data_IF_082779182042
#
_entry.id   IF_082779182042
#
_cell.length_a   1.000
_cell.length_b   1.000
_cell.length_c   1.000
_cell.angle_alpha   90.00
_cell.angle_beta   90.00
_cell.angle_gamma   90.00
#
_symmetry.space_group_name_H-M   'P 1'
#
loop_
_entity.id
_entity.type
_entity.pdbx_description
1 polymer ?
#
# COMPACT_ATOMS: atom_id res chain seq x y z
N UNK A 1 -11.35 -21.68 -11.26
CA UNK A 1 -10.74 -20.25 -10.83
C UNK A 1 -11.48 -19.42 -9.54
N UNK A 2 -12.61 -19.07 -9.60
CA UNK A 2 -13.33 -18.32 -8.78
C UNK A 2 -13.36 -19.11 -7.51
N UNK A 3 -13.34 -20.58 -7.25
CA UNK A 3 -14.05 -20.90 -5.93
C UNK A 3 -12.89 -21.11 -5.42
N UNK A 4 -11.46 -21.29 -6.11
CA UNK A 4 -10.27 -21.88 -5.38
C UNK A 4 -10.03 -20.57 -5.01
N UNK A 5 -10.30 -18.87 -5.83
CA UNK A 5 -9.74 -18.29 -5.40
C UNK A 5 -10.10 -17.30 -3.76
N UNK A 6 -11.60 -17.88 -3.57
CA UNK A 6 -11.95 -17.58 -2.74
C UNK A 6 -11.82 -18.58 -1.14
N UNK A 7 -11.62 -20.12 -1.93
CA UNK A 7 -10.67 -20.34 -0.30
C UNK A 7 -9.04 -20.17 -0.32
N UNK A 8 -8.30 -19.65 -1.57
CA UNK A 8 -7.72 -19.19 -0.55
C UNK A 8 -7.31 -17.87 0.16
N UNK A 9 -8.55 -16.74 -0.10
CA UNK A 9 -8.83 -15.96 0.53
C UNK A 9 -8.89 -15.69 1.70
N UNK A 10 -10.37 -16.75 2.13
CA UNK A 10 -10.48 -17.27 3.79
C UNK A 10 -9.10 -17.89 4.55
N UNK A 11 -8.32 -18.59 3.41
CA UNK A 11 -7.47 -18.74 4.55
C UNK A 11 -6.08 -17.94 5.18
N UNK A 12 -6.39 -16.77 3.83
CA UNK A 12 -5.59 -16.05 4.12
C UNK A 12 -5.78 -14.60 5.10
N UNK A 13 -6.92 -14.17 5.01
CA UNK A 13 -7.64 -13.42 5.81
C UNK A 13 -7.99 -14.38 7.28
N UNK A 14 -7.96 -15.87 7.54
CA UNK A 14 -7.79 -15.91 8.58
C UNK A 14 -6.37 -16.08 9.48
N UNK A 15 -5.43 -15.69 8.76
CA UNK A 15 -4.43 -15.49 9.56
C UNK A 15 -3.91 -14.02 9.87
N UNK A 16 -4.96 -13.18 9.01
CA UNK A 16 -5.05 -11.81 9.30
C UNK A 16 -5.67 -11.23 10.65
N UNK A 17 -5.89 -10.07 10.60
CA UNK A 17 -7.09 -9.62 11.58
C UNK A 17 -8.14 -8.59 10.99
N UNK A 18 -8.29 -9.34 9.51
CA UNK A 18 -9.71 -8.39 9.04
C UNK A 18 -10.80 -9.21 9.50
N UNK A 19 -11.36 -8.33 9.88
CA UNK A 19 -13.08 -9.56 10.41
C UNK A 19 -13.90 -9.11 9.55
N UNK A 20 -13.66 -7.75 8.90
CA UNK A 20 -14.52 -7.44 7.75
C UNK A 20 -14.39 -7.99 6.88
N UNK A 21 -13.51 -7.85 6.13
CA UNK A 21 -13.09 -8.40 4.43
C UNK A 21 -13.25 -10.33 4.94
N UNK A 22 -13.27 -10.73 6.07
CA UNK A 22 -13.24 -11.97 6.54
C UNK A 22 -14.99 -12.39 6.15
N UNK A 23 -16.23 -11.62 6.71
CA UNK A 23 -17.40 -11.90 6.49
C UNK A 23 -17.71 -11.59 5.22
N UNK A 24 -16.93 -10.93 4.17
CA UNK A 24 -17.34 -10.84 3.02
C UNK A 24 -17.44 -11.49 2.11
N UNK A 25 -15.69 -12.35 2.30
CA UNK A 25 -15.17 -13.48 1.46
C UNK A 25 -16.86 -14.45 2.01
N UNK A 26 -16.52 -15.29 3.23
CA UNK A 26 -17.52 -16.32 3.44
C UNK A 26 -19.18 -15.93 3.10
N UNK A 27 -19.44 -14.38 2.80
CA UNK A 27 -21.10 -14.29 2.27
C UNK A 27 -20.26 -14.52 0.72
N UNK A 28 -19.35 -14.47 0.13
CA UNK A 28 -19.38 -14.69 -1.44
C UNK A 28 -18.80 -16.45 -1.19
N UNK A 29 -18.79 -16.96 -0.80
CA UNK A 29 -18.34 -18.29 -0.84
C UNK A 29 -19.88 -19.16 -0.74
N UNK A 30 -20.78 -18.45 -0.47
CA UNK A 30 -22.45 -19.28 -0.41
C UNK A 30 -22.69 -20.50 0.02
N UNK A 31 -21.76 -20.54 1.33
CA UNK A 31 -21.17 -22.26 1.41
C UNK A 31 -21.27 -23.22 0.28
N UNK A 32 -20.41 -22.76 -0.94
CA UNK A 32 -19.99 -23.48 -2.00
C UNK A 32 -18.62 -24.03 -1.68
N UNK A 33 -18.29 -23.95 -0.97
CA UNK A 33 -17.03 -24.67 -0.14
C UNK A 33 -17.09 -25.83 0.82
N UNK A 34 -18.40 -25.71 1.43
CA UNK A 34 -18.60 -26.77 2.19
C UNK A 34 -18.76 -26.12 3.84
N UNK A 35 -19.11 -26.66 4.80
CA UNK A 35 -19.16 -26.57 6.07
C UNK A 35 -17.70 -25.66 6.87
N UNK A 36 -17.00 -26.06 6.27
CA UNK A 36 -15.47 -25.62 7.09
C UNK A 36 -15.44 -24.09 6.63
N UNK A 37 -15.58 -24.46 5.80
CA UNK A 37 -15.38 -22.53 5.19
C UNK A 37 -16.44 -21.77 5.54
N UNK A 38 -17.71 -21.92 6.57
CA UNK A 38 -18.60 -21.12 7.17
C UNK A 38 -17.95 -20.05 8.19
N UNK A 39 -19.14 -18.97 7.95
CA UNK A 39 -18.54 -18.01 9.42
C UNK A 39 -18.19 -17.95 10.61
N UNK A 40 -17.00 -17.71 10.94
CA UNK A 40 -16.25 -17.89 12.60
C UNK A 40 -16.36 -17.31 13.42
N UNK A 41 -18.03 -16.94 13.97
CA UNK A 41 -18.44 -16.13 15.02
C UNK A 41 -17.38 -15.94 16.25
N UNK A 42 -16.96 -17.32 16.73
CA UNK A 42 -15.80 -17.13 17.62
C UNK A 42 -14.65 -16.81 17.52
N UNK A 43 -13.87 -16.60 16.24
CA UNK A 43 -12.78 -16.30 16.00
C UNK A 43 -12.78 -14.64 15.66
N UNK A 44 -13.87 -14.08 15.05
CA UNK A 44 -14.70 -12.48 14.87
C UNK A 44 -14.53 -11.55 16.20
N UNK A 45 -15.38 -12.65 16.95
CA UNK A 45 -15.43 -12.05 18.84
C UNK A 45 -13.89 -12.03 19.52
N UNK A 46 -13.19 -13.06 19.11
CA UNK A 46 -11.94 -12.99 20.09
C UNK A 46 -10.86 -11.77 19.30
N UNK A 47 -10.86 -11.59 18.10
CA UNK A 47 -10.02 -10.49 17.09
C UNK A 47 -10.52 -9.31 17.63
N UNK A 48 -11.85 -9.49 17.87
CA UNK A 48 -12.62 -7.82 17.68
C UNK A 48 -12.19 -7.03 19.18
N UNK A 49 -12.11 -7.99 20.50
CA UNK A 49 -11.63 -7.89 21.63
C UNK A 49 -10.66 -7.77 21.58
N UNK A 50 -9.07 -8.32 20.74
CA UNK A 50 -7.87 -8.03 21.17
C UNK A 50 -7.92 -7.25 20.34
N UNK A 51 -8.17 -6.80 19.18
CA UNK A 51 -8.16 -5.47 18.47
C UNK A 51 -8.38 -3.90 19.22
N UNK A 52 -9.85 -4.42 19.92
CA UNK A 52 -10.17 -3.09 21.33
C UNK A 52 -9.28 -2.87 22.44
N UNK A 53 -8.31 -4.34 22.90
CA UNK A 53 -7.56 -4.02 23.49
C UNK A 53 -5.92 -3.76 23.20
N UNK A 54 -5.98 -3.98 22.35
CA UNK A 54 -4.47 -2.75 21.57
C UNK A 54 -4.66 -1.42 20.95
N UNK A 55 -6.16 -1.44 20.51
CA UNK A 55 -6.32 0.54 20.50
C UNK A 55 -6.70 0.88 21.66
N UNK A 56 -6.93 0.53 22.59
CA UNK A 56 -6.94 1.47 24.06
C UNK A 56 -5.26 1.23 24.40
N UNK A 57 -4.62 0.16 24.15
CA UNK A 57 -3.10 0.13 24.92
C UNK A 57 -2.17 1.56 24.01
N UNK A 58 -2.55 1.67 22.31
CA UNK A 58 -2.19 2.71 21.81
C UNK A 58 -2.30 3.95 21.56
N UNK A 59 -3.72 3.99 22.64
CA UNK A 59 -3.99 5.66 22.97
C UNK A 59 -3.39 5.93 24.55
N UNK A 60 -3.69 5.12 25.46
CA UNK A 60 -3.03 5.60 26.71
C UNK A 60 -1.39 5.41 26.47
N UNK A 61 -0.90 5.33 25.61
CA UNK A 61 0.79 5.26 25.46
C UNK A 61 0.80 6.24 24.71
N UNK A 62 0.20 6.89 23.72
CA UNK A 62 0.02 8.10 22.73
C UNK A 62 -0.60 9.26 23.43
N UNK A 63 -1.78 9.48 24.54
CA UNK A 63 -2.18 10.56 25.38
C UNK A 63 -0.99 10.91 25.84
N UNK A 64 -0.02 10.94 26.82
CA UNK A 64 0.99 11.58 27.64
C UNK A 64 1.81 12.23 26.17
N UNK A 65 2.08 11.54 25.14
CA UNK A 65 2.93 12.93 24.41
C UNK A 65 2.18 13.83 23.68
N UNK A 66 0.87 13.31 23.50
CA UNK A 66 0.25 14.51 22.90
C UNK A 66 0.15 15.54 23.39
N UNK A 67 0.69 15.33 24.91
CA UNK A 67 0.26 16.83 26.04
C UNK A 67 1.77 16.92 26.13
N UNK A 68 3.31 16.64 25.36
CA UNK A 68 3.99 17.25 25.77
C UNK A 68 4.89 17.37 24.08
N UNK A 69 4.39 18.49 23.07
CA UNK A 69 4.61 18.71 21.69
C UNK A 69 6.33 18.22 21.45
N UNK A 70 6.90 18.94 22.17
CA UNK A 70 8.39 18.73 22.38
C UNK A 70 9.08 16.99 21.95
N UNK A 71 8.10 16.13 22.28
CA UNK A 71 8.75 14.75 21.71
C UNK A 71 7.51 14.37 20.54
N UNK A 72 8.07 14.96 19.25
CA UNK A 72 7.58 14.65 18.32
C UNK A 72 7.46 13.65 17.46
N UNK A 73 8.82 12.62 18.07
CA UNK A 73 8.88 11.38 17.46
C UNK A 73 8.11 10.91 17.90
N UNK A 74 8.24 10.86 19.21
CA UNK A 74 6.77 9.61 19.89
C UNK A 74 5.46 9.82 19.36
N UNK A 75 5.29 11.13 19.29
CA UNK A 75 3.85 11.35 18.84
C UNK A 75 3.55 10.67 16.74
N UNK A 76 4.98 10.73 16.54
CA UNK A 76 5.09 10.58 14.93
C UNK A 76 5.19 8.45 14.79
N UNK A 77 5.49 7.90 15.68
CA UNK A 77 5.59 6.35 15.98
C UNK A 77 4.30 6.64 16.27
N UNK A 78 3.38 6.78 17.29
CA UNK A 78 2.68 6.62 17.70
C UNK A 78 1.41 6.03 16.31
N UNK A 79 1.30 7.49 15.82
CA UNK A 79 0.63 7.64 14.88
C UNK A 79 0.68 6.57 13.53
N UNK A 80 1.89 6.14 13.52
CA UNK A 80 2.72 5.48 12.52
C UNK A 80 1.79 3.72 12.76
N UNK A 81 2.16 3.48 14.54
CA UNK A 81 1.62 2.28 14.93
C UNK A 81 -0.45 2.19 14.68
N UNK A 82 -0.48 3.24 14.63
CA UNK A 82 -2.16 3.48 14.49
C UNK A 82 -2.69 3.02 13.39
N UNK A 83 -1.98 4.00 12.25
CA UNK A 83 -1.60 3.55 11.03
C UNK A 83 -1.73 1.88 10.30
N UNK A 84 -0.65 1.27 11.22
CA UNK A 84 -0.07 0.15 11.02
C UNK A 84 -1.76 -0.96 11.59
N UNK A 85 -2.16 -0.53 12.50
CA UNK A 85 -3.04 -1.33 13.22
C UNK A 85 -4.35 -0.87 12.49
N UNK A 86 -4.46 0.35 11.99
CA UNK A 86 -5.78 -0.01 11.07
C UNK A 86 -5.65 -0.42 9.69
N UNK A 87 -4.72 -0.55 9.32
CA UNK A 87 -4.38 -0.81 8.02
C UNK A 87 -4.36 -2.51 8.17
N UNK A 88 -3.85 -3.52 9.02
CA UNK A 88 -3.77 -4.63 9.20
C UNK A 88 -5.13 -5.12 9.39
N UNK A 89 -6.08 -4.08 9.94
CA UNK A 89 -7.70 -4.48 10.11
C UNK A 89 -8.60 -4.36 9.03
N UNK A 90 -8.32 -3.74 7.71
CA UNK A 90 -8.63 -3.30 6.64
C UNK A 90 -9.17 -1.80 7.01
N UNK A 91 -9.29 -1.20 8.08
CA UNK A 91 -9.81 -0.06 7.89
C UNK A 91 -9.21 1.33 7.28
N UNK A 92 -9.01 1.38 5.81
CA UNK A 92 -8.29 2.17 4.95
C UNK A 92 -8.17 3.14 5.64
N UNK A 93 -9.70 4.31 5.40
CA UNK A 93 -9.67 4.88 5.58
C UNK A 93 -9.25 5.81 7.06
N UNK A 94 -9.22 5.27 8.53
CA UNK A 94 -8.60 5.44 9.62
C UNK A 94 -7.16 5.67 9.47
N UNK A 95 -6.40 4.32 8.92
CA UNK A 95 -4.70 4.03 8.58
C UNK A 95 -4.32 5.24 7.59
N UNK A 96 -5.57 6.01 6.78
CA UNK A 96 -4.93 7.33 5.93
C UNK A 96 -4.82 8.57 6.50
N UNK A 97 -5.92 8.47 7.43
CA UNK A 97 -6.08 9.82 8.50
C UNK A 97 -4.40 9.45 9.83
N UNK A 98 -4.07 8.32 9.79
CA UNK A 98 -3.53 8.15 10.91
C UNK A 98 -1.50 8.71 10.04
N UNK A 99 -1.84 7.99 9.21
CA UNK A 99 -0.08 8.04 8.28
C UNK A 99 0.06 9.47 7.89
N UNK A 100 -1.32 10.11 7.29
CA UNK A 100 -1.72 11.43 7.27
C UNK A 100 -0.81 12.90 8.59
N UNK A 101 -1.43 12.52 9.00
CA UNK A 101 -1.07 13.02 10.38
C UNK A 101 0.45 13.23 10.89
N UNK A 102 0.93 12.07 10.25
CA UNK A 102 2.25 11.77 11.01
C UNK A 102 3.40 12.75 10.13
N UNK A 103 2.65 13.89 8.84
CA UNK A 103 3.10 14.74 8.29
C UNK A 103 3.79 16.18 8.93
N UNK A 104 2.76 16.43 10.14
CA UNK A 104 3.22 17.24 11.43
C UNK A 104 4.06 17.42 12.18
N UNK A 105 4.34 15.76 12.38
CA UNK A 105 5.59 15.55 13.40
C UNK A 105 6.95 14.84 12.21
N UNK A 106 6.82 14.99 11.30
CA UNK A 106 8.05 15.02 10.35
C UNK A 106 8.88 15.56 10.69
N UNK A 107 10.33 15.44 10.88
CA UNK A 107 11.59 15.94 11.07
C UNK A 107 12.90 15.88 9.89
N UNK A 108 12.36 14.78 9.31
CA UNK A 108 13.90 14.50 8.57
C UNK A 108 12.79 14.38 6.98
N UNK A 109 13.97 14.30 6.14
CA UNK A 109 13.53 13.76 4.67
C UNK A 109 13.13 12.18 4.87
N UNK A 110 13.86 11.83 5.58
CA UNK A 110 13.14 10.34 5.54
C UNK A 110 11.99 9.68 6.31
N UNK A 111 11.62 10.70 7.67
CA UNK A 111 10.32 10.74 8.11
C UNK A 111 9.07 11.09 7.04
N UNK A 112 9.62 11.93 6.05
CA UNK A 112 8.48 12.22 5.01
C UNK A 112 8.26 11.28 3.61
N UNK A 113 9.51 10.81 3.44
CA UNK A 113 9.23 9.40 2.37
C UNK A 113 8.78 8.41 2.74
N UNK A 114 9.14 8.20 3.66
CA UNK A 114 8.69 6.98 4.64
C UNK A 114 7.00 7.09 4.90
N UNK A 115 6.69 8.48 5.46
CA UNK A 115 5.11 8.28 5.12
C UNK A 115 4.60 8.62 4.41
N UNK A 116 5.62 9.48 2.91
CA UNK A 116 4.77 9.35 1.50
C UNK A 116 4.59 7.92 1.47
N UNK A 117 5.12 6.45 1.29
CA UNK A 117 5.68 5.72 1.14
C UNK A 117 4.27 5.02 1.61
N UNK A 118 3.59 5.20 3.06
CA UNK A 118 2.35 4.52 3.62
C UNK A 118 1.55 4.97 3.03
N UNK A 119 1.30 6.48 2.93
CA UNK A 119 -0.10 7.03 2.43
C UNK A 119 -0.16 6.38 0.86
N UNK A 120 0.94 6.19 -0.25
CA UNK A 120 0.62 5.30 -1.20
C UNK A 120 -0.07 4.47 -1.30
N UNK A 121 0.75 3.40 -0.53
CA UNK A 121 0.44 1.73 -0.12
C UNK A 121 -1.05 2.02 0.02
N UNK A 122 -1.76 2.77 1.21
CA UNK A 122 -2.90 2.91 1.63
C UNK A 122 -4.01 3.46 0.14
N UNK A 123 -3.76 4.72 -0.43
CA UNK A 123 -4.16 5.26 -1.67
C UNK A 123 -4.47 4.07 -2.42
N UNK A 124 -3.52 3.33 -2.70
CA UNK A 124 -3.51 2.23 -3.54
C UNK A 124 -4.73 1.42 -3.46
N UNK A 125 -4.60 0.81 -2.15
CA UNK A 125 -5.37 -0.11 -2.26
C UNK A 125 -7.03 0.34 -2.27
N UNK A 126 -6.98 1.94 -1.97
CA UNK A 126 -8.19 2.79 -1.85
C UNK A 126 -8.93 3.30 -2.85
N UNK A 127 -7.99 2.85 -4.16
CA UNK A 127 -8.00 2.67 -5.66
C UNK A 127 -8.12 4.63 -5.82
N UNK A 128 -7.60 5.40 -4.90
CA UNK A 128 -7.27 6.80 -4.94
C UNK A 128 -6.16 7.11 -5.97
N UNK A 129 -6.10 6.93 -7.01
CA UNK A 129 -4.50 7.22 -7.53
C UNK A 129 -3.96 8.85 -7.63
N UNK A 130 -5.15 9.56 -7.36
CA UNK A 130 -4.85 11.05 -7.54
C UNK A 130 -4.17 11.73 -6.19
N UNK A 131 -4.22 10.13 -5.45
CA UNK A 131 -3.72 10.58 -3.61
C UNK A 131 -2.48 10.39 -4.21
N UNK A 132 -2.31 9.06 -4.92
CA UNK A 132 -0.82 8.43 -5.21
C UNK A 132 0.17 9.43 -5.92
N UNK A 133 -0.52 9.83 -7.17
CA UNK A 133 0.30 10.82 -7.97
C UNK A 133 1.05 12.08 -7.49
N UNK A 134 -0.06 12.45 -6.00
CA UNK A 134 0.34 13.91 -5.30
C UNK A 134 1.59 13.38 -4.33
N UNK A 135 1.24 12.12 -3.85
CA UNK A 135 2.24 11.64 -2.60
C UNK A 135 3.85 11.18 -2.92
N UNK A 136 3.89 10.45 -4.65
CA UNK A 136 4.64 10.15 -4.90
C UNK A 136 5.50 11.34 -5.36
N UNK A 137 4.97 12.07 -6.55
CA UNK A 137 5.82 13.46 -7.03
C UNK A 137 6.42 14.16 -5.27
N UNK A 138 5.79 14.16 -4.49
CA UNK A 138 5.91 15.05 -3.18
C UNK A 138 7.20 14.26 -2.53
N UNK A 139 7.53 13.12 -2.43
CA UNK A 139 8.57 12.03 -2.29
C UNK A 139 9.66 12.00 -3.40
N UNK A 140 9.23 11.96 -4.93
CA UNK A 140 10.69 12.46 -5.73
C UNK A 140 11.00 13.64 -5.63
N UNK A 141 10.47 14.61 -5.03
CA UNK A 141 11.37 16.08 -5.45
C UNK A 141 12.37 15.82 -3.88
N UNK A 142 12.49 14.37 -3.34
CA UNK A 142 13.53 14.76 -1.69
C UNK A 142 14.63 14.11 -2.61
N UNK A 143 15.36 14.44 -3.40
CA UNK A 143 15.99 13.41 -4.13
C UNK A 143 17.13 13.37 -3.47
N UNK A 144 18.08 13.88 -2.93
CA UNK A 144 19.20 13.40 -1.95
C UNK A 144 19.51 12.49 -0.89
N UNK A 145 17.91 12.04 -0.34
CA UNK A 145 17.79 10.83 0.54
C UNK A 145 17.04 10.11 -0.08
N UNK A 146 16.95 9.73 -1.34
CA UNK A 146 16.29 8.87 -2.10
C UNK A 146 17.14 7.44 -2.44
N UNK A 147 17.07 6.53 -1.57
CA UNK A 147 17.58 5.61 -2.53
C UNK A 147 17.36 4.57 -3.54
N UNK A 148 18.49 4.35 -4.39
CA UNK A 148 17.55 3.48 -5.96
C UNK A 148 16.40 2.35 -5.24
N UNK A 149 15.91 1.77 -4.37
CA UNK A 149 15.01 0.89 -3.70
C UNK A 149 13.58 1.97 -3.79
N UNK A 150 14.06 3.03 -2.89
CA UNK A 150 13.00 4.08 -2.70
C UNK A 150 12.53 4.13 -4.45
N UNK A 151 13.44 5.33 -4.62
CA UNK A 151 13.08 5.72 -6.55
C UNK A 151 12.57 5.04 -7.22
N UNK A 152 12.71 3.63 -6.79
CA UNK A 152 12.33 2.02 -8.07
C UNK A 152 10.38 2.41 -7.20
N UNK A 153 10.34 2.24 -5.89
CA UNK A 153 9.02 1.79 -5.23
C UNK A 153 8.14 3.12 -6.17
N UNK A 154 8.52 4.58 -5.89
CA UNK A 154 8.05 5.36 -6.65
C UNK A 154 7.79 5.81 -8.08
N UNK A 155 8.64 4.89 -8.55
CA UNK A 155 8.64 4.97 -10.27
C UNK A 155 7.57 4.01 -10.52
N UNK A 156 7.38 3.12 -10.02
CA UNK A 156 6.32 1.70 -9.96
C UNK A 156 4.66 2.28 -9.07
N UNK A 157 4.86 3.13 -8.52
CA UNK A 157 3.74 3.74 -7.93
C UNK A 157 2.82 4.91 -8.67
N UNK A 158 3.87 6.08 -9.52
CA UNK A 158 3.25 6.53 -10.88
C UNK A 158 2.80 6.17 -11.52
N UNK A 159 3.87 5.19 -12.06
CA UNK A 159 3.57 3.51 -13.36
C UNK A 159 2.12 3.90 -13.00
N UNK A 160 1.55 2.96 -12.20
CA UNK A 160 0.00 2.78 -11.97
C UNK A 160 -0.96 3.41 -11.72
N UNK A 161 -0.48 4.77 -11.05
CA UNK A 161 -1.66 5.67 -11.49
C UNK A 161 -1.22 6.36 -12.62
N UNK A 162 -0.59 6.25 -13.73
CA UNK A 162 -1.06 6.65 -15.44
C UNK A 162 -1.63 5.61 -15.77
N UNK A 163 -1.10 4.37 -15.57
CA UNK A 163 -1.74 3.24 -16.24
C UNK A 163 -3.55 3.54 -15.85
N UNK A 164 -3.79 3.50 -14.72
CA UNK A 164 -5.53 3.89 -14.23
C UNK A 164 -5.94 5.08 -15.13
N UNK A 165 -5.44 6.39 -14.72
CA UNK A 165 -5.30 7.53 -15.68
C UNK A 165 -5.56 7.33 -17.01
N UNK A 166 -5.76 6.09 -17.85
CA UNK A 166 -4.84 5.85 -19.18
C UNK A 166 -4.13 6.70 -19.76
N UNK A 167 -2.82 7.08 -19.09
CA UNK A 167 -1.78 7.99 -19.71
C UNK A 167 -0.91 6.57 -20.10
N UNK A 168 -1.03 5.60 -21.52
CA UNK A 168 -0.26 4.90 -21.22
C UNK A 168 0.95 4.75 -21.83
N UNK A 169 1.44 6.15 -22.21
CA UNK A 169 3.05 7.18 -23.06
C UNK A 169 3.55 7.01 -21.41
N UNK A 170 3.18 7.85 -20.33
CA UNK A 170 3.68 8.59 -19.23
C UNK A 170 3.62 7.36 -18.24
N UNK A 171 3.28 6.08 -18.02
CA UNK A 171 2.98 4.88 -17.59
C UNK A 171 4.33 3.93 -17.95
N UNK A 172 4.49 4.05 -19.12
CA UNK A 172 5.50 3.67 -20.03
C UNK A 172 6.44 3.74 -19.68
N UNK A 173 6.82 5.05 -19.58
CA UNK A 173 8.04 5.78 -18.81
C UNK A 173 8.85 5.52 -17.59
N UNK A 174 7.34 5.35 -16.64
CA UNK A 174 7.66 5.30 -15.24
C UNK A 174 8.23 3.95 -15.63
N UNK A 175 7.60 2.89 -15.27
CA UNK A 175 8.01 1.54 -15.71
C UNK A 175 9.04 1.22 -16.01
N UNK A 176 10.38 2.03 -17.36
CA UNK A 176 11.47 1.80 -17.55
C UNK A 176 12.49 2.44 -17.05
N UNK A 177 11.65 3.30 -15.75
CA UNK A 177 12.87 3.68 -15.06
C UNK A 177 12.84 2.77 -13.64
N UNK A 178 12.39 2.06 -14.00
CA UNK A 178 12.49 1.01 -12.42
C UNK A 178 13.57 0.32 -12.72
N UNK A 179 14.91 0.07 -11.65
CA UNK A 179 15.38 -0.87 -11.41
C UNK A 179 15.18 -2.33 -10.92
N UNK A 180 16.29 -2.64 -11.44
CA UNK A 180 16.19 -4.32 -11.42
C UNK A 180 16.17 -4.61 -9.80
N UNK A 181 16.64 -3.85 -9.12
CA UNK A 181 16.68 -3.90 -7.32
C UNK A 181 15.62 -3.93 -7.14
N UNK A 182 14.44 -3.29 -7.80
CA UNK A 182 13.03 -3.53 -7.10
C UNK A 182 12.73 -4.96 -6.84
N UNK A 183 13.54 -6.21 -7.41
CA UNK A 183 12.84 -7.03 -7.33
C UNK A 183 11.90 -7.95 -6.38
N UNK A 184 12.28 -8.19 -5.12
CA UNK A 184 11.59 -8.90 -4.06
C UNK A 184 10.93 -7.66 -2.50
N UNK A 185 11.29 -5.81 -3.10
CA UNK A 185 11.03 -4.80 -1.92
C UNK A 185 10.06 -4.72 -1.99
N UNK A 186 9.36 -4.94 -2.71
CA UNK A 186 7.92 -3.80 -3.20
C UNK A 186 6.66 -5.20 -3.21
N UNK A 187 6.44 -6.44 -3.13
CA UNK A 187 5.27 -7.54 -3.25
C UNK A 187 4.50 -6.86 -2.97
N UNK A 188 4.58 -6.17 -2.11
CA UNK A 188 3.14 -5.54 -1.04
C UNK A 188 2.34 -5.33 -1.91
N UNK A 189 2.62 -3.89 -3.44
CA UNK A 189 1.83 -3.50 -4.42
C UNK A 189 2.02 -3.89 -5.73
N UNK A 190 3.08 -4.14 -6.17
CA UNK A 190 3.05 -4.83 -7.83
C UNK A 190 4.55 -6.09 -7.90
N UNK A 191 4.35 -6.86 -8.85
CA UNK A 191 5.13 -7.99 -8.98
C UNK A 191 6.02 -7.51 -9.50
N UNK A 192 7.46 -7.98 -9.68
CA UNK A 192 8.18 -7.57 -10.98
C UNK A 192 7.72 -7.65 -12.65
N UNK A 193 7.30 -8.94 -12.59
CA UNK A 193 6.64 -9.67 -13.90
C UNK A 193 5.37 -8.41 -14.45
N UNK A 194 4.50 -8.13 -13.35
CA UNK A 194 3.33 -6.98 -13.10
C UNK A 194 4.33 -5.92 -14.02
N UNK A 195 5.52 -5.34 -13.80
CA UNK A 195 6.00 -4.30 -13.93
C UNK A 195 6.50 -4.64 -15.52
N UNK A 196 7.23 -5.34 -15.82
CA UNK A 196 7.75 -5.97 -16.78
C UNK A 196 6.32 -6.42 -18.53
N UNK A 197 5.06 -6.55 -17.92
CA UNK A 197 4.29 -7.07 -18.42
C UNK A 197 3.05 -5.46 -18.58
N UNK A 198 3.23 -4.59 -17.98
CA UNK A 198 2.33 -3.09 -17.93
C UNK A 198 3.39 -2.30 -18.90
N UNK A 199 4.79 -2.22 -18.80
CA UNK A 199 5.70 -1.22 -19.03
C UNK A 199 5.94 -2.10 -20.24
N UNK A 200 6.18 -2.90 -20.70
CA UNK A 200 5.98 -4.00 -22.42
C UNK A 200 5.19 -3.39 -22.87
N UNK A 201 3.90 -3.40 -22.67
CA UNK A 201 2.34 -3.17 -23.46
C UNK A 201 2.21 -1.97 -23.46
N UNK A 202 2.03 -0.99 -22.46
CA UNK A 202 2.31 0.53 -22.50
C UNK A 202 3.38 0.80 -23.16
N UNK A 203 4.47 0.68 -23.28
CA UNK A 203 5.50 1.04 -24.52
C UNK A 203 5.41 0.57 -26.18
N UNK A 204 4.39 -0.82 -26.00
CA UNK A 204 4.18 -1.29 -27.43
C UNK A 204 3.21 -0.79 -27.99
N UNK A 205 2.14 -0.01 -26.96
CA UNK A 205 0.95 0.66 -27.51
C UNK A 205 1.13 2.34 -27.45
N UNK A 206 2.22 2.91 -27.30
CA UNK A 206 2.02 4.47 -27.35
C UNK A 206 3.78 5.04 -27.41
N UNK A 207 5.03 4.38 -27.73
CA UNK A 207 5.78 4.94 -27.82
C UNK A 207 5.70 4.77 -29.61
N UNK A 208 6.83 5.70 -30.61
CA UNK A 208 7.01 5.66 -31.73
C UNK A 208 8.30 4.23 -31.95
N UNK A 209 8.26 4.00 -32.94
CA UNK A 209 9.52 2.85 -33.06
C UNK A 209 10.97 3.26 -33.18
N UNK A 210 11.48 4.57 -33.20
CA UNK A 210 12.73 5.15 -32.56
C UNK A 210 12.62 5.13 -31.10
N UNK A 211 11.50 5.59 -30.46
CA UNK A 211 11.52 5.62 -29.11
C UNK A 211 11.59 3.97 -28.55
N UNK A 212 10.90 2.96 -28.84
CA UNK A 212 10.75 1.60 -28.58
C UNK A 212 12.40 1.30 -29.09
N UNK A 213 12.71 1.40 -30.13
CA UNK A 213 14.55 1.26 -30.17
C UNK A 213 15.51 1.88 -28.94
N UNK A 214 15.28 3.28 -28.79
CA UNK A 214 15.88 3.60 -27.83
C UNK A 214 15.80 3.04 -25.83
N UNK A 215 14.83 2.72 -25.77
CA UNK A 215 14.13 2.67 -24.20
C UNK A 215 13.85 1.00 -24.13
N UNK A 216 13.73 0.02 -24.93
CA UNK A 216 13.33 -1.14 -24.71
C UNK A 216 14.22 -2.11 -25.33
N UNK A 217 15.23 -1.59 -26.49
CA UNK A 217 16.29 -2.57 -27.15
C UNK A 217 17.21 -2.47 -26.66
N UNK A 218 17.60 -1.28 -26.58
CA UNK A 218 19.38 -0.57 -25.86
C UNK A 218 19.23 -0.26 -24.79
N UNK A 219 18.22 -0.68 -23.32
CA UNK A 219 18.11 -0.72 -22.27
C UNK A 219 18.55 -2.03 -21.68
#
# INVERSE_FOLDING_TARGET
MQLEALRMAYEEIKRGSDTVSFSDVVSKIDGRLGPDYGLDHVWIKSEDLRAEKKKNRLENDLNPYMKNYTIKESIRMGFTEFGDFYYSRGQLSDSLKSYSRTCDYSSTSNHIIHMCLNVILVSIEMSQFVHVTTYANKAKQIQDALDPITMSKLCCALGLAHLEAKRYKLAARMFLEVGQELTNHYMEVIAPQDVATYGGLCALASFERAELKANMINS
#
